data_IF_401920960478
#
_entry.id   IF_401920960478
#
_cell.length_a   1.000
_cell.length_b   1.000
_cell.length_c   1.000
_cell.angle_alpha   90.00
_cell.angle_beta   90.00
_cell.angle_gamma   90.00
#
_symmetry.space_group_name_H-M   'P 1'
#
loop_
_entity.id
_entity.type
_entity.pdbx_description
1 polymer ?
#
# COMPACT_ATOMS: atom_id res chain seq x y z
N UNK A 1 -13.41 -6.37 0.24
CA UNK A 1 -12.72 -5.28 -0.05
C UNK A 1 -13.02 -5.14 -1.96
N UNK A 2 -13.92 -4.04 -2.75
CA UNK A 2 -14.74 -3.93 -3.36
C UNK A 2 -13.20 -4.30 -4.25
N UNK A 3 -13.56 -4.61 -5.65
CA UNK A 3 -12.47 -4.89 -6.87
C UNK A 3 -12.39 -3.19 -7.33
N UNK A 4 -10.98 -2.92 -6.97
CA UNK A 4 -10.43 -1.65 -7.33
C UNK A 4 -10.07 -1.57 -8.86
N UNK A 5 -10.03 -1.14 -9.89
CA UNK A 5 -9.39 -0.90 -11.29
C UNK A 5 -8.61 0.37 -10.98
N UNK A 6 -7.32 -0.03 -11.81
CA UNK A 6 -5.87 0.40 -11.30
C UNK A 6 -6.05 0.73 -13.24
N UNK A 7 -6.18 1.93 -12.96
CA UNK A 7 -6.01 3.44 -13.98
C UNK A 7 -5.68 4.44 -13.79
N UNK A 8 -5.05 5.37 -15.08
CA UNK A 8 -4.55 6.30 -14.43
C UNK A 8 -6.17 7.12 -14.08
N UNK A 9 -6.93 7.39 -14.67
CA UNK A 9 -8.74 8.06 -14.36
C UNK A 9 -8.84 7.54 -13.09
N UNK A 10 -8.49 6.46 -11.96
CA UNK A 10 -9.07 6.05 -10.73
C UNK A 10 -7.92 6.35 -9.94
N UNK A 11 -6.86 6.73 -10.23
CA UNK A 11 -6.02 7.53 -9.29
C UNK A 11 -6.50 7.58 -7.67
N UNK A 12 -7.19 8.76 -8.08
CA UNK A 12 -7.42 9.70 -6.81
C UNK A 12 -8.87 9.13 -6.18
N UNK A 13 -9.73 8.56 -6.94
CA UNK A 13 -11.07 8.05 -6.33
C UNK A 13 -10.59 6.49 -5.60
N UNK A 14 -9.49 6.02 -5.95
CA UNK A 14 -8.98 4.78 -5.13
C UNK A 14 -8.39 5.48 -3.84
N UNK A 15 -7.62 6.19 -4.13
CA UNK A 15 -7.26 6.81 -2.98
C UNK A 15 -8.25 7.40 -1.38
N UNK A 16 -9.36 7.85 -2.03
CA UNK A 16 -9.90 8.16 -1.36
C UNK A 16 -10.92 7.18 -0.51
N UNK A 17 -11.33 5.81 -1.98
CA UNK A 17 -11.76 4.30 -1.12
C UNK A 17 -10.58 3.92 -0.66
N UNK A 18 -9.45 4.02 -0.65
CA UNK A 18 -8.73 2.86 1.06
C UNK A 18 -7.96 4.45 2.08
N UNK A 19 -9.04 5.32 2.08
CA UNK A 19 -9.13 5.92 3.22
C UNK A 19 -8.78 7.51 3.34
N UNK A 20 -8.02 8.13 2.18
CA UNK A 20 -7.35 8.64 2.64
C UNK A 20 -8.20 10.49 2.60
N UNK A 21 -7.55 11.73 2.78
CA UNK A 21 -8.75 12.82 2.97
C UNK A 21 -8.51 13.65 1.27
N UNK A 22 -8.68 14.29 1.10
CA UNK A 22 -8.48 15.20 -0.16
C UNK A 22 -7.76 15.53 -0.36
N UNK A 23 -6.67 16.46 0.64
CA UNK A 23 -5.06 16.76 0.40
C UNK A 23 -4.45 15.92 0.20
N UNK A 24 -4.32 14.45 0.98
CA UNK A 24 -3.37 13.66 0.89
C UNK A 24 -3.68 12.87 -0.51
N UNK A 25 -4.75 12.68 -0.92
CA UNK A 25 -5.04 12.07 -2.17
C UNK A 25 -4.59 12.78 -3.11
N UNK A 26 -5.21 13.92 -3.47
CA UNK A 26 -3.93 14.91 -4.04
C UNK A 26 -2.81 14.85 -4.45
N UNK A 27 -1.88 14.64 -3.00
CA UNK A 27 -0.55 14.71 -2.77
C UNK A 27 -0.12 13.29 -3.74
N UNK A 28 -0.55 12.07 -3.13
CA UNK A 28 -0.59 10.92 -3.45
C UNK A 28 -0.56 10.80 -5.03
N UNK A 29 -1.59 11.46 -5.82
CA UNK A 29 -1.58 11.64 -7.14
C UNK A 29 -0.65 12.43 -7.87
N UNK A 30 -0.37 13.34 -7.28
CA UNK A 30 0.50 13.96 -7.56
C UNK A 30 2.32 13.62 -7.46
N UNK A 31 2.47 12.73 -6.61
CA UNK A 31 3.34 12.35 -6.65
C UNK A 31 4.17 10.68 -7.52
N UNK A 32 2.75 10.54 -7.88
CA UNK A 32 2.78 9.26 -9.23
C UNK A 32 3.70 10.21 -10.34
N UNK A 33 3.96 11.76 -10.44
CA UNK A 33 3.84 12.56 -11.67
C UNK A 33 5.10 12.47 -11.40
N UNK A 34 5.98 12.41 -10.42
CA UNK A 34 7.64 12.18 -10.14
C UNK A 34 8.01 10.98 -10.92
N UNK A 35 7.19 9.99 -10.66
CA UNK A 35 7.87 9.01 -11.34
C UNK A 35 7.89 8.48 -12.99
N UNK A 36 6.85 9.97 -13.61
CA UNK A 36 6.82 9.47 -15.30
C UNK A 36 8.06 9.64 -16.21
N UNK A 37 9.21 9.80 -15.54
CA UNK A 37 10.30 9.50 -16.43
C UNK A 37 10.84 8.05 -16.00
N UNK A 38 10.64 7.39 -15.26
CA UNK A 38 10.80 6.05 -14.95
C UNK A 38 10.18 4.98 -15.18
N UNK A 39 8.78 5.44 -15.95
CA UNK A 39 7.85 4.32 -16.16
C UNK A 39 7.93 3.50 -17.74
N UNK A 40 9.15 3.99 -18.49
CA UNK A 40 9.63 2.70 -18.94
C UNK A 40 10.46 1.89 -18.80
N UNK A 41 11.23 2.26 -17.72
CA UNK A 41 12.04 1.54 -16.65
C UNK A 41 10.89 0.44 -15.98
N UNK A 42 10.19 0.69 -15.03
CA UNK A 42 9.35 -0.49 -14.55
C UNK A 42 9.05 -1.09 -14.69
N UNK A 43 7.93 -0.62 -16.24
CA UNK A 43 7.60 -1.43 -17.64
C UNK A 43 8.26 -2.77 -17.68
N UNK A 44 9.48 -1.94 -18.17
CA UNK A 44 10.90 -3.39 -18.65
C UNK A 44 11.01 -4.22 -17.36
N UNK A 45 11.06 -3.35 -16.06
CA UNK A 45 10.90 -4.64 -14.81
C UNK A 45 9.78 -5.42 -14.15
N UNK A 46 8.86 -5.36 -14.83
CA UNK A 46 7.46 -5.52 -14.74
C UNK A 46 7.32 -6.74 -15.28
N UNK A 47 7.91 -6.88 -16.74
CA UNK A 47 7.95 -7.52 -17.93
C UNK A 47 8.74 -8.92 -17.30
N UNK A 48 10.28 -8.21 -16.93
CA UNK A 48 11.59 -9.27 -16.81
C UNK A 48 11.21 -9.69 -16.01
N UNK A 49 10.74 -9.46 -14.53
CA UNK A 49 10.07 -10.40 -13.43
C UNK A 49 8.52 -10.65 -13.20
N UNK A 50 8.03 -10.72 -14.21
CA UNK A 50 6.71 -11.47 -14.14
C UNK A 50 6.69 -12.28 -13.41
N UNK A 51 6.67 -13.38 -13.36
CA UNK A 51 7.23 -14.23 -12.39
C UNK A 51 7.14 -14.23 -10.89
N UNK A 52 7.84 -13.01 -10.75
CA UNK A 52 7.86 -12.76 -9.38
C UNK A 52 6.64 -11.78 -8.78
N UNK A 53 6.51 -10.77 -9.78
CA UNK A 53 5.19 -9.80 -9.33
C UNK A 53 3.66 -10.02 -9.94
N UNK A 54 3.55 -10.83 -10.49
CA UNK A 54 2.32 -11.45 -10.94
C UNK A 54 1.01 -11.47 -9.53
N UNK A 55 1.73 -12.49 -8.84
CA UNK A 55 0.70 -12.64 -7.50
C UNK A 55 0.75 -11.73 -6.81
N UNK A 56 1.42 -10.69 -6.94
CA UNK A 56 1.66 -9.19 -6.06
C UNK A 56 0.92 -8.03 -6.65
N UNK A 57 0.94 -7.90 -8.02
CA UNK A 57 0.08 -6.76 -9.15
C UNK A 57 -0.81 -7.31 -10.01
N UNK A 58 -1.21 -8.47 -10.47
CA UNK A 58 -2.59 -9.09 -11.05
C UNK A 58 -3.34 -9.12 -9.92
N UNK A 59 -4.78 -8.12 -10.55
CA UNK A 59 -5.67 -8.17 -9.27
C UNK A 59 -6.33 -9.82 -9.18
N UNK A 60 -6.80 -10.10 -10.39
CA UNK A 60 -7.41 -11.82 -10.77
C UNK A 60 -6.65 -12.79 -9.72
N UNK A 61 -5.36 -13.07 -9.70
CA UNK A 61 -5.05 -14.08 -9.26
C UNK A 61 -4.45 -13.98 -7.94
N UNK A 62 -4.38 -12.67 -7.58
CA UNK A 62 -3.59 -12.46 -6.03
C UNK A 62 -4.40 -12.80 -4.85
N UNK A 63 -3.39 -13.85 -3.75
CA UNK A 63 -3.84 -13.81 -2.79
C UNK A 63 -4.31 -12.50 -1.91
N UNK A 64 -3.84 -11.53 -2.31
CA UNK A 64 -4.05 -10.36 -1.37
C UNK A 64 -4.43 -8.98 -1.80
N UNK A 65 -5.32 -8.36 -1.67
CA UNK A 65 -5.34 -7.25 -3.12
C UNK A 65 -3.74 -6.19 -2.69
N UNK A 66 -4.05 -5.33 -3.95
CA UNK A 66 -3.14 -4.54 -4.23
C UNK A 66 -1.94 -3.89 -2.81
N UNK A 67 -2.97 -3.21 -2.11
CA UNK A 67 -2.03 -2.36 -0.88
C UNK A 67 -1.82 -2.82 0.08
N UNK A 68 -1.93 -4.55 -0.01
CA UNK A 68 -1.24 -5.38 1.55
C UNK A 68 0.17 -6.44 0.56
N UNK A 69 -0.53 -6.75 -0.89
CA UNK A 69 0.62 -7.71 -1.46
C UNK A 69 1.76 -6.68 -1.98
N UNK A 70 1.79 -5.61 -2.41
CA UNK A 70 2.36 -4.49 -2.64
C UNK A 70 3.54 -4.28 -1.70
N UNK A 71 2.89 -4.59 -0.70
CA UNK A 71 4.52 -4.41 0.43
C UNK A 71 5.62 -5.42 0.49
N UNK A 72 5.51 -6.34 -0.11
CA UNK A 72 6.12 -7.43 -0.12
C UNK A 72 7.66 -7.09 -1.26
N UNK A 73 7.14 -6.42 -1.85
CA UNK A 73 8.36 -5.77 -2.79
C UNK A 73 8.29 -4.57 -3.25
N UNK A 74 7.36 -3.36 -2.29
CA UNK A 74 7.95 -2.15 -2.40
C UNK A 74 8.67 -1.51 -1.52
N UNK A 75 8.73 -2.45 -0.54
CA UNK A 75 9.06 -1.62 1.16
C UNK A 75 10.05 -2.89 1.52
N UNK A 76 11.46 -2.38 2.05
CA UNK A 76 12.47 -2.99 2.65
C UNK A 76 12.39 -2.73 4.23
N UNK A 77 12.68 -3.53 4.59
CA UNK A 77 13.43 -3.20 6.04
C UNK A 77 15.05 -3.17 6.41
N UNK A 78 15.17 -1.93 7.06
CA UNK A 78 16.69 -1.54 7.34
C UNK A 78 16.92 -1.09 8.94
N UNK A 79 17.52 -1.32 9.63
CA UNK A 79 17.53 -1.56 11.18
C UNK A 79 16.27 -1.08 11.74
N UNK A 80 15.40 -2.25 11.40
CA UNK A 80 14.30 -2.55 12.20
C UNK A 80 12.65 -1.72 11.41
N UNK A 81 13.32 -0.82 10.77
CA UNK A 81 12.55 0.09 10.21
C UNK A 81 12.02 -0.18 8.82
N UNK A 82 10.81 0.02 8.74
CA UNK A 82 10.32 -0.42 6.89
C UNK A 82 10.08 0.57 6.14
N UNK A 83 10.90 0.94 5.20
CA UNK A 83 11.09 2.04 4.19
C UNK A 83 10.57 1.43 3.24
N UNK A 84 9.72 2.66 2.65
CA UNK A 84 9.44 2.84 0.97
C UNK A 84 10.47 2.42 0.17
N UNK A 85 10.51 1.89 -1.18
CA UNK A 85 12.05 2.01 -1.49
C UNK A 85 11.29 3.30 -2.48
N UNK A 86 12.55 3.44 -2.72
CA UNK A 86 12.23 5.19 -3.47
C UNK A 86 12.49 4.62 -4.80
N UNK A 87 11.12 4.90 -5.79
CA UNK A 87 10.73 4.53 -7.50
C UNK A 87 13.01 4.60 -7.95
N UNK A 88 13.32 5.65 -7.86
CA UNK A 88 14.55 5.90 -8.55
C UNK A 88 15.74 4.68 -8.36
N UNK A 89 15.33 4.11 -6.79
CA UNK A 89 16.39 3.24 -6.73
C UNK A 89 15.83 1.73 -6.52
N UNK A 90 14.56 1.51 -7.08
CA UNK A 90 13.90 0.10 -7.12
C UNK A 90 14.62 -0.30 -8.32
N UNK A 91 15.36 -1.77 -8.59
CA UNK A 91 15.87 -2.20 -9.80
C UNK A 91 15.59 -3.00 -9.95
N UNK A 92 15.25 -4.13 -8.59
CA UNK A 92 14.82 -5.10 -8.81
C UNK A 92 13.53 -5.39 -7.72
N UNK A 93 12.35 -6.30 -8.59
CA UNK A 93 11.36 -7.11 -7.15
C UNK A 93 11.82 -7.79 -6.56
N UNK A 94 11.90 -8.14 -5.40
CA UNK A 94 12.33 -9.08 -4.48
C UNK A 94 11.66 -9.32 -3.35
N UNK A 95 11.26 -10.13 -3.46
CA UNK A 95 10.36 -10.29 -1.72
C UNK A 95 11.13 -10.27 -0.20
N UNK A 96 10.38 -9.45 0.56
CA UNK A 96 11.27 -8.94 1.46
C UNK A 96 10.90 -10.20 2.91
N UNK A 97 12.24 -10.73 3.54
CA UNK A 97 11.57 -11.71 4.82
C UNK A 97 11.31 -11.22 5.73
N UNK A 98 10.48 -9.85 5.94
CA UNK A 98 9.78 -9.26 7.10
C UNK A 98 8.61 -9.77 6.60
N UNK A 99 7.90 -9.60 5.59
CA UNK A 99 6.97 -9.66 5.00
C UNK A 99 5.98 -11.33 5.03
N UNK A 100 6.89 -12.18 5.05
CA UNK A 100 6.41 -13.32 5.17
C UNK A 100 5.94 -13.88 7.17
N UNK A 101 6.50 -13.24 7.70
CA UNK A 101 6.45 -13.09 8.77
C UNK A 101 5.45 -12.34 9.73
N UNK A 102 4.90 -11.53 8.83
CA UNK A 102 3.68 -10.70 9.23
C UNK A 102 2.51 -11.04 9.61
N UNK A 103 1.30 -11.47 10.48
CA UNK A 103 0.21 -11.69 10.80
C UNK A 103 -0.87 -11.60 9.54
N UNK A 104 -0.33 -11.60 8.91
CA UNK A 104 -1.07 -10.50 7.46
C UNK A 104 -2.59 -10.67 7.74
N UNK A 105 -3.22 -12.16 7.34
CA UNK A 105 -4.36 -12.34 7.64
C UNK A 105 -4.93 -12.06 8.84
N UNK A 106 -4.65 -11.63 10.09
CA UNK A 106 -5.25 -11.57 11.38
C UNK A 106 -5.68 -10.31 11.38
N UNK A 107 -4.21 -9.31 10.90
CA UNK A 107 -4.40 -7.74 10.56
C UNK A 107 -5.34 -7.55 9.98
N UNK A 108 -5.52 -8.41 8.42
CA UNK A 108 -6.75 -8.00 7.26
C UNK A 108 -8.29 -8.21 8.16
N UNK A 109 -8.81 -9.15 8.61
CA UNK A 109 -9.65 -9.66 9.25
C UNK A 109 -10.03 -8.22 10.25
N UNK A 110 -9.21 -7.83 11.20
CA UNK A 110 -9.34 -7.04 11.99
C UNK A 110 -9.41 -5.28 11.84
N UNK A 111 -9.10 -5.09 10.09
CA UNK A 111 -9.09 -4.16 10.13
C UNK A 111 -10.05 -3.97 8.77
N UNK A 112 -9.87 -4.75 7.59
CA UNK A 112 -10.89 -4.72 6.57
C UNK A 112 -11.81 -5.38 6.71
N UNK A 113 -12.26 -6.79 7.10
CA UNK A 113 -13.26 -7.40 7.62
C UNK A 113 -14.11 -7.33 8.42
N UNK A 114 -13.69 -6.19 9.23
CA UNK A 114 -14.33 -5.57 10.86
C UNK A 114 -15.98 -5.64 10.32
N UNK A 115 -16.84 -6.19 11.12
CA UNK A 115 -18.45 -5.74 10.82
C UNK A 115 -18.47 -4.42 10.39
N UNK A 116 -17.91 -3.26 11.31
CA UNK A 116 -17.49 -2.13 11.21
C UNK A 116 -16.28 -1.23 10.82
N UNK A 117 -16.07 -2.00 9.97
CA UNK A 117 -15.26 -1.34 8.85
C UNK A 117 -15.18 0.34 8.56
N UNK A 118 -13.69 0.70 8.95
CA UNK A 118 -13.75 2.05 8.89
C UNK A 118 -13.67 2.65 7.55
N UNK A 119 -13.75 4.24 7.42
CA UNK A 119 -13.58 4.70 5.84
C UNK A 119 -12.32 4.56 5.42
N UNK A 120 -11.62 4.65 6.25
CA UNK A 120 -9.55 4.64 6.87
C UNK A 120 -8.90 3.27 7.11
N UNK A 121 -9.87 2.21 6.91
CA UNK A 121 -9.26 0.50 7.01
C UNK A 121 -8.55 0.61 6.04
N UNK A 122 -8.24 0.47 5.01
CA UNK A 122 -6.91 0.01 4.58
C UNK A 122 -5.45 0.54 4.76
N UNK A 123 -6.01 2.21 4.59
CA UNK A 123 -4.72 3.42 4.81
C UNK A 123 -4.17 3.10 6.51
N UNK A 124 -5.27 2.74 7.21
CA UNK A 124 -5.03 2.29 8.49
C UNK A 124 -3.93 1.11 8.79
N UNK A 125 -4.58 -0.12 8.34
CA UNK A 125 -3.72 -1.23 8.27
C UNK A 125 -2.24 -1.35 7.22
N UNK A 126 -2.11 -0.73 5.74
CA UNK A 126 -0.97 -0.51 5.42
C UNK A 126 -0.71 0.20 6.77
N UNK A 127 -0.72 1.81 7.28
CA UNK A 127 -0.06 2.19 8.25
C UNK A 127 0.60 1.45 9.56
N UNK A 128 -0.33 0.51 9.34
CA UNK A 128 0.27 -0.56 11.02
C UNK A 128 1.75 -1.62 10.45
N UNK A 129 1.56 -1.85 9.13
CA UNK A 129 2.70 -2.79 8.21
C UNK A 129 3.81 -1.94 8.03
N UNK A 130 3.67 -0.44 7.62
CA UNK A 130 4.62 0.49 7.80
C UNK A 130 5.51 0.76 8.76
N UNK A 131 4.70 0.42 9.88
CA UNK A 131 4.77 0.92 11.14
C UNK A 131 5.99 0.02 11.87
N UNK A 132 5.58 -1.25 11.83
CA UNK A 132 5.90 -2.83 12.37
C UNK A 132 4.97 -2.91 13.48
N UNK A 133 4.01 -2.18 13.76
CA UNK A 133 2.49 -1.91 15.06
C UNK A 133 1.61 -3.02 14.24
N UNK A 134 1.98 -4.03 13.74
CA UNK A 134 0.69 -4.87 13.29
C UNK A 134 0.56 -5.39 14.95
N UNK A 135 0.75 -6.00 15.72
CA UNK A 135 0.13 -6.57 17.04
C UNK A 135 -0.48 -5.22 17.72
N UNK A 136 -0.50 -4.14 17.86
CA UNK A 136 -1.14 -3.38 18.05
C UNK A 136 -2.49 -2.93 16.90
N UNK A 137 -2.18 -3.22 15.87
CA UNK A 137 -3.86 -2.53 15.06
C UNK A 137 -4.74 -4.44 15.44
N UNK A 138 -4.40 -5.44 15.83
CA UNK A 138 -4.55 -6.60 15.71
C UNK A 138 -5.61 -6.31 17.02
N UNK A 139 -4.57 -5.93 18.51
CA UNK A 139 -5.19 -6.08 19.60
C UNK A 139 -6.16 -4.62 19.86
N UNK A 140 -6.34 -4.11 18.69
CA UNK A 140 -7.18 -2.40 19.20
C UNK A 140 -6.01 -1.63 20.22
N UNK A 141 -4.98 -1.64 20.16
CA UNK A 141 -4.16 -0.65 20.86
C UNK A 141 -4.38 0.63 20.20
N UNK A 142 -4.38 1.58 20.49
CA UNK A 142 -4.15 2.98 20.44
C UNK A 142 -2.82 3.32 18.79
N UNK A 143 -3.25 3.62 18.02
CA UNK A 143 -4.35 4.60 17.65
C UNK A 143 -5.13 3.70 16.97
N UNK A 144 -5.10 2.39 16.38
CA UNK A 144 -6.15 1.48 15.97
C UNK A 144 -7.41 1.28 17.06
N UNK A 145 -7.69 1.85 18.31
CA UNK A 145 -8.92 1.23 18.87
C UNK A 145 -10.20 1.41 18.92
N UNK A 146 -10.95 1.13 18.46
CA UNK A 146 -12.48 1.17 17.80
C UNK A 146 -13.48 1.38 19.32
N UNK A 147 -13.08 1.20 20.48
CA UNK A 147 -13.98 0.86 21.29
C UNK A 147 -14.39 2.34 21.75
N UNK A 148 -15.65 2.74 22.81
CA UNK A 148 -16.39 3.48 22.97
C UNK A 148 -15.43 5.19 23.66
N UNK A 149 -14.23 5.19 23.21
CA UNK A 149 -13.14 6.25 23.69
C UNK A 149 -12.16 6.41 22.12
N UNK A 150 -12.54 5.35 21.43
CA UNK A 150 -11.22 4.92 20.32
C UNK A 150 -10.54 6.26 19.67
N UNK A 151 -9.88 5.56 19.40
CA UNK A 151 -8.33 6.62 18.76
C UNK A 151 -7.75 6.39 17.22
N UNK A 152 -9.12 5.68 16.78
CA UNK A 152 -8.99 5.55 15.34
C UNK A 152 -9.00 6.51 14.63
N UNK A 153 -7.83 6.89 14.08
CA UNK A 153 -7.67 7.94 12.45
C UNK A 153 -6.90 7.86 12.06
N UNK A 154 -6.24 7.84 10.84
CA UNK A 154 -5.70 8.15 10.24
C UNK A 154 -4.70 9.81 10.46
N UNK A 155 -5.41 10.46 10.58
CA UNK A 155 -5.28 11.94 11.16
C UNK A 155 -5.31 12.26 12.68
N UNK A 156 -5.48 10.94 13.30
CA UNK A 156 -4.56 11.22 14.75
C UNK A 156 -3.15 10.75 14.35
N UNK A 157 -2.80 9.55 13.79
CA UNK A 157 -1.76 8.72 13.77
C UNK A 157 -0.55 10.11 13.06
N UNK A 158 -0.84 10.92 11.72
CA UNK A 158 0.45 11.51 11.45
C UNK A 158 0.11 12.21 12.21
N UNK A 159 -0.66 12.67 13.01
CA UNK A 159 0.13 14.16 13.86
C UNK A 159 1.40 13.53 14.65
N UNK A 160 1.76 12.55 14.68
CA UNK A 160 3.33 12.54 15.22
C UNK A 160 4.21 12.18 14.10
N UNK A 161 5.11 13.40 14.41
CA UNK A 161 6.11 13.66 13.10
C UNK A 161 7.31 12.69 13.17
N UNK A 162 7.44 12.22 14.32
CA UNK A 162 8.83 11.19 14.63
C UNK A 162 8.44 10.09 13.52
N UNK A 163 6.50 9.60 13.16
CA UNK A 163 6.42 8.24 13.01
C UNK A 163 6.57 8.57 11.06
N UNK A 164 7.26 10.22 10.79
CA UNK A 164 7.56 10.17 8.94
C UNK A 164 5.85 9.60 8.42
N UNK A 165 4.96 8.63 9.11
CA UNK A 165 3.78 7.64 8.16
C UNK A 165 3.03 8.25 7.08
N UNK A 166 3.06 9.79 7.50
CA UNK A 166 2.60 10.49 5.80
C UNK A 166 3.35 10.40 4.45
N UNK A 167 4.47 10.74 4.72
CA UNK A 167 5.05 10.84 3.78
C UNK A 167 5.02 9.52 3.57
N UNK A 168 5.60 7.97 4.21
CA UNK A 168 5.62 6.81 3.64
C UNK A 168 4.43 6.28 3.36
N UNK A 169 3.30 6.68 3.54
CA UNK A 169 2.21 6.32 2.86
C UNK A 169 2.28 6.84 1.78
N UNK A 170 1.98 8.18 1.23
CA UNK A 170 2.24 8.52 0.17
C UNK A 170 3.24 8.22 -0.59
N UNK A 171 4.16 7.71 -0.34
CA UNK A 171 5.13 7.48 -1.18
C UNK A 171 4.76 5.92 -1.88
N UNK A 172 4.61 5.16 -0.60
CA UNK A 172 4.10 3.63 -0.75
C UNK A 172 2.71 3.66 -1.77
N UNK A 173 1.68 4.07 -1.08
CA UNK A 173 0.26 4.08 -2.20
C UNK A 173 0.68 4.83 -3.40
N UNK A 174 1.52 5.37 -3.82
CA UNK A 174 2.06 6.21 -5.38
C UNK A 174 2.29 5.31 -6.21
N UNK A 175 3.54 4.61 -5.76
CA UNK A 175 4.17 3.68 -6.30
C UNK A 175 3.82 2.20 -6.31
N UNK A 176 2.29 1.65 -5.58
CA UNK A 176 1.78 0.57 -5.48
C UNK A 176 0.77 0.65 -6.61
N UNK A 177 -0.27 1.97 -6.46
CA UNK A 177 -1.02 2.22 -7.81
C UNK A 177 -0.41 2.43 -9.35
N UNK A 178 0.70 3.07 -8.92
CA UNK A 178 1.62 3.34 -10.23
C UNK A 178 2.09 1.48 -11.03
N UNK A 179 2.59 0.59 -9.99
CA UNK A 179 2.65 -0.67 -10.40
C UNK A 179 1.51 -0.85 -10.83
N UNK A 180 0.74 -1.30 -10.13
CA UNK A 180 -0.56 -2.25 -10.51
C UNK A 180 -1.04 -1.65 -11.72
N UNK A 181 -1.31 -0.57 -11.85
CA UNK A 181 -1.61 0.45 -13.18
C UNK A 181 -0.67 -0.31 -14.38
N UNK A 182 0.90 -0.25 -13.88
CA UNK A 182 1.44 -0.58 -15.35
C UNK A 182 1.36 -2.23 -15.72
N UNK A 183 1.35 -3.35 -14.43
CA UNK A 183 1.15 -4.64 -14.56
C UNK A 183 -0.41 -5.10 -15.20
N UNK A 184 -1.37 -3.95 -14.72
CA UNK A 184 -2.66 -4.26 -15.08
C UNK A 184 -3.33 -3.91 -16.69
N UNK A 185 -2.42 -2.99 -17.22
CA UNK A 185 -2.66 -2.23 -18.99
C UNK A 185 -2.86 -2.77 -19.75
N UNK A 186 -4.02 -2.98 -20.40
CA UNK A 186 -4.62 -3.68 -21.37
C UNK A 186 -4.05 -3.79 -22.73
N UNK A 187 -3.02 -3.12 -22.85
CA UNK A 187 -1.82 -3.48 -24.00
C UNK A 187 -0.34 -3.76 -23.84
N UNK A 188 -0.03 -3.37 -22.35
CA UNK A 188 1.49 -3.79 -22.53
C UNK A 188 1.86 -4.78 -20.81
N UNK A 189 0.49 -4.41 -20.09
CA UNK A 189 1.26 -4.91 -18.71
C UNK A 189 1.05 -6.65 -18.97
N UNK A 190 0.96 -7.37 -18.13
CA UNK A 190 1.49 -8.86 -17.75
C UNK A 190 0.12 -9.68 -17.02
N UNK A 191 -0.69 -8.97 -16.53
CA UNK A 191 -1.91 -9.70 -15.97
C UNK A 191 -3.06 -9.60 -17.39
N UNK A 192 -2.79 -10.34 -18.52
CA UNK A 192 -4.00 -10.58 -19.30
C UNK A 192 -3.83 -12.25 -19.60
#
# INVERSE_FOLDING_TARGET
>A
MRFLQYTSGQRRPNFKSMGMDDDMADATTKAIGQHKSQIPRFKKQIEEQASVVADVFCTADASWPPPYSSLSVLVKEENAKRIVIRGSRLLTFEDQPWYSNVPLQELYTEIELAEKRAEDATLMGVSALLLSREADAIEGNSPWSRNLMGTWSFAKLKKDPKTGIHQATIDYFSLMHLMTELANDEKTGICY
#
